data_IF_473967980229
#
_entry.id   IF_473967980229
#
_cell.length_a   1.000
_cell.length_b   1.000
_cell.length_c   1.000
_cell.angle_alpha   90.00
_cell.angle_beta   90.00
_cell.angle_gamma   90.00
#
_symmetry.space_group_name_H-M   'P 1'
#
loop_
_entity.id
_entity.type
_entity.pdbx_description
1 polymer ?
#
# COMPACT_ATOMS: atom_id res chain seq x y z
N UNK A 1 12.68 2.84 -20.83
CA UNK A 1 11.59 2.64 -20.67
C UNK A 1 10.40 3.01 -21.15
N UNK A 2 9.53 1.80 -21.57
CA UNK A 2 8.56 1.73 -22.29
C UNK A 2 7.32 2.73 -22.76
N UNK A 3 7.65 3.04 -24.12
CA UNK A 3 6.73 4.31 -24.50
C UNK A 3 5.11 3.83 -24.00
N UNK A 4 4.83 2.72 -24.10
CA UNK A 4 3.39 2.17 -23.50
C UNK A 4 3.06 2.23 -22.44
N UNK A 5 3.75 2.16 -21.52
CA UNK A 5 3.58 2.21 -19.56
C UNK A 5 3.25 4.26 -19.77
N UNK A 6 4.45 4.73 -20.93
CA UNK A 6 4.46 6.48 -20.71
C UNK A 6 2.79 6.89 -20.94
N UNK A 7 2.43 6.16 -22.48
CA UNK A 7 1.17 6.43 -22.59
C UNK A 7 0.15 6.11 -21.85
N UNK A 8 0.28 4.56 -21.29
CA UNK A 8 -0.79 4.79 -20.25
C UNK A 8 -0.88 5.18 -18.81
N UNK A 9 -0.18 5.58 -18.63
CA UNK A 9 0.05 6.52 -17.56
C UNK A 9 -0.43 8.34 -17.46
N UNK A 10 0.04 8.68 -18.65
CA UNK A 10 -0.70 9.80 -19.52
C UNK A 10 -2.44 10.04 -19.61
N UNK A 11 -2.96 8.30 -20.37
CA UNK A 11 -4.00 8.07 -20.68
C UNK A 11 -4.90 8.23 -19.18
N UNK A 12 -4.37 7.65 -18.07
CA UNK A 12 -5.30 7.82 -16.93
C UNK A 12 -5.29 8.65 -16.12
N UNK A 13 -4.28 10.04 -16.34
CA UNK A 13 -4.16 11.20 -15.72
C UNK A 13 -5.29 11.71 -16.00
N UNK A 14 -5.12 12.05 -18.02
CA UNK A 14 -6.17 12.52 -18.83
C UNK A 14 -7.68 12.07 -18.53
N UNK A 15 -8.05 11.14 -18.21
CA UNK A 15 -9.10 10.65 -17.72
C UNK A 15 -9.87 11.45 -16.34
N UNK A 16 -9.06 11.24 -15.44
CA UNK A 16 -9.47 11.73 -14.20
C UNK A 16 -9.92 13.15 -14.40
N UNK A 17 -8.72 14.12 -14.94
CA UNK A 17 -8.38 15.26 -15.30
C UNK A 17 -9.61 15.39 -16.36
N UNK A 18 -9.96 14.59 -17.42
CA UNK A 18 -11.16 14.89 -18.13
C UNK A 18 -12.47 14.99 -17.85
N UNK A 19 -12.69 13.97 -16.42
CA UNK A 19 -14.05 13.90 -15.52
C UNK A 19 -13.96 15.41 -14.77
N UNK A 20 -12.64 15.61 -14.15
CA UNK A 20 -12.74 16.84 -13.24
C UNK A 20 -13.54 18.07 -14.53
N UNK A 21 -12.61 18.27 -15.16
CA UNK A 21 -13.09 19.59 -16.59
C UNK A 21 -14.43 19.22 -17.26
N UNK A 22 -14.71 17.94 -17.22
CA UNK A 22 -16.48 17.60 -17.55
C UNK A 22 -17.12 18.42 -16.17
N UNK A 23 -17.04 17.84 -15.26
CA UNK A 23 -17.35 18.11 -13.76
C UNK A 23 -17.90 19.69 -13.73
N UNK A 24 -16.26 20.42 -13.64
CA UNK A 24 -16.33 21.98 -13.77
C UNK A 24 -16.74 22.62 -14.97
N UNK A 25 -16.72 21.98 -16.21
CA UNK A 25 -17.46 22.70 -17.22
C UNK A 25 -19.21 22.19 -17.53
N UNK A 26 -19.68 21.37 -16.31
CA UNK A 26 -20.70 21.31 -16.14
C UNK A 26 -21.82 21.94 -15.08
N UNK A 27 -21.04 22.05 -14.11
CA UNK A 27 -21.82 22.80 -12.79
C UNK A 27 -20.72 23.77 -12.56
N UNK A 28 -19.38 24.25 -13.23
CA UNK A 28 -19.17 25.57 -12.57
C UNK A 28 -18.07 24.91 -11.50
N UNK A 29 -17.46 26.34 -11.22
CA UNK A 29 -16.90 26.08 -9.54
C UNK A 29 -17.70 26.24 -8.37
N UNK A 30 -18.93 26.76 -8.43
CA UNK A 30 -19.92 26.82 -7.30
C UNK A 30 -19.94 25.45 -6.52
N UNK A 31 -20.16 24.13 -7.19
CA UNK A 31 -20.07 23.18 -6.49
C UNK A 31 -18.99 23.07 -5.37
N UNK A 32 -17.91 23.48 -5.79
CA UNK A 32 -16.89 23.33 -4.97
C UNK A 32 -16.75 24.26 -4.13
N UNK A 33 -17.29 25.77 -4.11
CA UNK A 33 -17.74 26.52 -3.33
C UNK A 33 -18.75 26.11 -2.01
N UNK A 34 -19.70 26.02 -2.85
CA UNK A 34 -20.61 25.22 -1.82
C UNK A 34 -20.70 24.28 -0.91
N UNK A 35 -19.44 23.46 -1.54
CA UNK A 35 -18.77 22.29 -0.97
C UNK A 35 -18.10 22.56 0.55
N UNK A 36 -17.47 23.91 0.38
CA UNK A 36 -16.81 24.76 1.29
C UNK A 36 -17.63 25.28 2.11
N UNK A 37 -18.69 25.85 2.15
CA UNK A 37 -19.24 26.44 2.47
C UNK A 37 -20.70 25.62 3.37
N UNK A 38 -20.52 24.82 3.05
CA UNK A 38 -21.65 23.98 4.11
C UNK A 38 -21.27 23.31 4.94
N UNK A 39 -19.45 23.07 5.16
CA UNK A 39 -18.67 22.69 6.52
C UNK A 39 -18.55 23.75 7.17
N UNK A 40 -18.83 23.20 8.54
CA UNK A 40 -18.46 23.85 9.52
C UNK A 40 -17.11 23.04 10.60
N UNK A 41 -16.91 23.92 12.08
CA UNK A 41 -15.95 23.51 12.81
C UNK A 41 -16.70 22.21 13.22
N UNK A 42 -17.61 21.66 13.43
CA UNK A 42 -18.02 20.48 13.79
C UNK A 42 -17.76 19.02 12.95
N UNK A 43 -17.61 19.38 11.83
CA UNK A 43 -17.87 18.29 10.42
C UNK A 43 -15.98 18.51 10.40
N UNK A 44 -15.18 19.06 10.39
CA UNK A 44 -14.14 19.25 10.67
C UNK A 44 -13.21 18.33 11.66
N UNK A 45 -13.69 18.72 13.10
CA UNK A 45 -13.89 17.93 13.64
C UNK A 45 -13.78 16.40 13.85
N UNK A 46 -15.32 16.39 13.41
CA UNK A 46 -15.75 14.97 12.94
C UNK A 46 -14.74 14.50 11.80
N UNK A 47 -14.11 14.66 10.97
CA UNK A 47 -13.54 14.12 10.04
C UNK A 47 -12.13 14.16 10.20
N UNK A 48 -11.92 14.53 11.14
CA UNK A 48 -10.35 14.62 12.00
C UNK A 48 -10.57 12.99 12.82
N UNK A 49 -11.36 12.90 14.08
CA UNK A 49 -12.08 11.68 14.46
C UNK A 49 -12.00 10.61 14.47
N UNK A 50 -12.75 10.61 12.55
CA UNK A 50 -12.85 9.67 11.68
C UNK A 50 -11.69 9.18 10.66
N UNK A 51 -11.79 9.91 10.60
CA UNK A 51 -10.23 9.71 10.00
C UNK A 51 -9.06 9.45 10.90
N UNK A 52 -8.55 10.10 11.94
CA UNK A 52 -7.81 9.38 12.50
C UNK A 52 -7.91 7.64 12.86
N UNK A 53 -9.42 7.61 13.84
CA UNK A 53 -9.64 6.29 13.99
C UNK A 53 -9.67 5.08 12.77
N UNK A 54 -9.94 5.45 11.71
CA UNK A 54 -9.88 4.94 10.25
C UNK A 54 -8.16 4.51 9.79
N UNK A 55 -7.89 5.66 10.05
CA UNK A 55 -5.83 5.85 9.95
C UNK A 55 -5.28 4.37 11.00
N UNK A 56 -5.80 4.71 11.96
CA UNK A 56 -4.93 3.76 13.20
C UNK A 56 -5.69 2.37 12.63
N UNK A 57 -6.90 1.98 12.49
CA UNK A 57 -7.14 0.58 12.02
C UNK A 57 -7.02 0.10 10.68
N UNK A 58 -6.78 1.28 10.01
CA UNK A 58 -6.01 0.47 8.38
C UNK A 58 -4.55 0.01 8.76
N UNK A 59 -3.84 1.00 9.22
CA UNK A 59 -2.25 0.92 9.81
C UNK A 59 -1.92 -0.38 10.75
N UNK A 60 -3.12 -0.74 11.67
CA UNK A 60 -2.81 -2.16 12.23
C UNK A 60 -3.03 -3.14 11.71
N UNK A 61 -4.03 -3.15 10.69
CA UNK A 61 -4.33 -3.93 9.47
C UNK A 61 -3.43 -3.98 8.69
N UNK A 62 -1.83 -3.58 8.08
CA UNK A 62 -1.11 -3.11 7.67
C UNK A 62 -0.15 -4.01 8.65
N UNK A 63 0.14 -3.92 9.81
CA UNK A 63 0.68 -4.26 11.05
C UNK A 63 0.33 -6.15 10.97
N UNK A 64 -0.63 -6.58 10.64
CA UNK A 64 -1.00 -7.64 11.12
C UNK A 64 -0.83 -8.42 9.51
N UNK A 65 -1.15 -8.18 8.48
CA UNK A 65 -0.54 -8.55 7.50
C UNK A 65 1.66 -8.83 7.06
N UNK A 66 1.75 -7.52 7.62
CA UNK A 66 3.41 -7.34 7.41
C UNK A 66 3.81 -8.63 8.53
N UNK A 67 3.77 -8.62 9.44
CA UNK A 67 4.03 -9.21 10.51
C UNK A 67 3.71 -11.14 10.58
N UNK A 68 2.52 -11.18 9.68
CA UNK A 68 2.04 -12.36 8.97
C UNK A 68 3.43 -12.99 7.59
N UNK A 69 4.07 -11.97 7.68
CA UNK A 69 4.87 -12.27 6.26
C UNK A 69 6.39 -12.27 6.89
N UNK A 70 6.35 -11.87 7.67
CA UNK A 70 7.64 -12.29 8.69
C UNK A 70 8.36 -10.43 9.28
N UNK A 71 7.73 -9.79 8.47
CA UNK A 71 7.87 -8.49 8.55
C UNK A 71 7.57 -7.78 10.15
N UNK A 72 8.86 -6.98 10.34
CA UNK A 72 8.74 -6.11 11.84
C UNK A 72 8.02 -5.22 11.64
N UNK A 73 6.96 -4.38 11.65
CA UNK A 73 6.38 -3.39 11.64
C UNK A 73 5.67 -2.51 13.01
N UNK A 74 6.00 -1.98 13.58
CA UNK A 74 5.33 -1.31 14.64
C UNK A 74 4.05 -0.38 14.92
N UNK A 75 2.89 -0.10 14.99
CA UNK A 75 1.55 0.38 15.33
C UNK A 75 2.20 1.95 14.85
N UNK A 76 3.12 2.77 16.13
CA UNK A 76 3.23 3.64 15.49
C UNK A 76 4.19 4.34 14.28
N UNK A 77 5.10 3.43 13.62
CA UNK A 77 5.67 3.40 12.43
C UNK A 77 4.99 3.53 11.30
N UNK A 78 4.18 2.72 11.10
CA UNK A 78 2.96 1.99 10.22
C UNK A 78 1.72 3.32 10.30
N UNK A 79 1.26 3.94 11.11
CA UNK A 79 0.68 5.13 11.37
C UNK A 79 1.49 6.54 10.70
N UNK A 80 2.53 7.12 11.05
CA UNK A 80 3.05 7.71 10.37
C UNK A 80 3.59 7.32 8.77
N UNK A 81 3.70 6.20 8.62
CA UNK A 81 3.56 6.00 7.11
C UNK A 81 2.50 5.82 6.30
N UNK A 82 1.66 5.64 6.98
CA UNK A 82 -0.16 5.47 6.67
C UNK A 82 -0.70 7.38 6.48
N UNK A 83 -0.27 7.79 7.30
CA UNK A 83 -1.18 9.18 7.58
C UNK A 83 0.03 9.78 6.44
N UNK A 84 1.02 9.67 6.03
CA UNK A 84 2.17 10.18 4.79
C UNK A 84 1.38 9.74 3.53
N UNK A 85 1.44 8.37 3.37
CA UNK A 85 0.64 7.97 1.95
C UNK A 85 -0.58 8.30 2.09
N UNK A 86 -1.06 8.38 2.85
CA UNK A 86 -3.02 9.19 2.65
C UNK A 86 -2.60 10.93 2.11
N UNK A 87 -1.62 11.61 2.79
CA UNK A 87 -1.66 12.79 2.44
C UNK A 87 -1.07 12.87 0.95
N UNK A 88 0.34 12.23 0.75
CA UNK A 88 0.62 11.88 -1.11
C UNK A 88 -0.33 11.48 -1.77
N UNK A 89 -1.15 10.57 -1.61
CA UNK A 89 -2.48 10.00 -2.48
C UNK A 89 -3.66 11.34 -2.81
N UNK A 90 -3.53 12.02 -1.86
CA UNK A 90 -4.69 13.13 -1.75
C UNK A 90 -4.11 14.13 -2.98
N UNK A 91 -2.89 14.63 -2.50
CA UNK A 91 -2.26 15.92 -3.08
C UNK A 91 -1.92 15.52 -4.42
N UNK A 92 -1.39 13.94 -4.71
CA UNK A 92 -0.59 14.09 -6.37
C UNK A 92 -1.38 13.12 -6.81
N UNK A 93 -1.27 13.39 -8.45
CA UNK A 93 -2.29 12.59 -8.98
C UNK A 93 -1.53 11.06 -9.17
N UNK A 94 -2.73 10.36 -9.52
CA UNK A 94 -2.46 8.93 -9.66
C UNK A 94 -3.16 7.83 -8.09
N UNK A 95 -3.30 8.49 -6.87
CA UNK A 95 -3.63 8.35 -5.78
C UNK A 95 -3.23 6.82 -4.82
N UNK A 96 -1.92 6.66 -5.76
CA UNK A 96 -1.09 5.57 -5.17
C UNK A 96 0.04 5.88 -4.70
N UNK A 97 0.69 6.65 -5.39
CA UNK A 97 2.24 7.20 -5.13
C UNK A 97 2.57 7.47 -3.47
N UNK A 98 2.28 7.74 -2.56
CA UNK A 98 1.88 7.55 -1.07
C UNK A 98 2.08 5.75 -0.23
N UNK A 99 1.47 4.81 -1.38
CA UNK A 99 1.67 3.21 -1.37
C UNK A 99 2.13 3.02 -1.52
N UNK A 100 2.94 3.25 -2.76
CA UNK A 100 4.57 2.91 -3.53
C UNK A 100 5.59 3.33 -2.60
N UNK A 101 5.56 4.64 -2.06
CA UNK A 101 6.54 5.00 -1.00
C UNK A 101 6.51 4.56 0.42
N UNK A 102 5.39 4.26 1.03
CA UNK A 102 5.60 3.11 2.46
C UNK A 102 5.84 1.89 1.95
N UNK A 103 5.64 1.29 1.03
CA UNK A 103 5.86 0.08 0.02
C UNK A 103 7.48 0.01 0.56
N UNK A 104 8.14 0.53 -0.77
CA UNK A 104 9.22 0.89 -0.45
C UNK A 104 10.35 1.06 0.33
N UNK A 105 9.70 2.26 1.25
CA UNK A 105 10.65 2.50 2.51
C UNK A 105 10.39 1.09 3.23
N UNK A 106 9.40 0.42 3.97
CA UNK A 106 9.02 -0.46 4.70
C UNK A 106 9.95 -1.77 4.55
N UNK A 107 9.78 -1.98 2.97
CA UNK A 107 10.67 -2.97 2.70
C UNK A 107 12.58 -3.01 2.62
N UNK A 108 12.92 -1.47 2.19
CA UNK A 108 14.02 -1.26 2.38
C UNK A 108 14.89 -1.41 3.84
N UNK A 109 13.82 -0.73 4.61
CA UNK A 109 14.23 -0.76 6.51
C UNK A 109 14.21 -2.38 6.70
N UNK A 110 13.37 -2.87 6.30
CA UNK A 110 13.27 -4.70 6.48
C UNK A 110 14.46 -5.47 5.82
N UNK A 111 15.04 -5.54 4.85
CA UNK A 111 15.87 -5.59 3.81
C UNK A 111 15.19 -6.60 2.87
N UNK A 112 14.34 -6.67 2.74
CA UNK A 112 13.35 -7.52 1.36
C UNK A 112 12.20 -6.53 0.82
N UNK A 113 12.64 -5.94 -0.09
CA UNK A 113 11.27 -4.96 -0.96
C UNK A 113 10.56 -5.94 -1.52
N UNK A 114 10.47 -7.48 -1.78
CA UNK A 114 9.69 -7.89 -2.51
C UNK A 114 8.72 -8.10 -1.48
N UNK A 115 8.27 -8.17 -0.24
CA UNK A 115 7.98 -8.88 0.87
C UNK A 115 7.33 -7.40 1.40
N UNK A 116 7.82 -6.45 1.03
CA UNK A 116 7.38 -4.76 1.36
C UNK A 116 6.53 -4.43 0.50
N UNK A 117 6.34 -4.73 -0.67
CA UNK A 117 5.62 -4.12 -1.21
C UNK A 117 4.42 -5.18 -1.49
N UNK A 118 4.71 -6.66 -1.26
CA UNK A 118 3.24 -7.36 -1.01
C UNK A 118 2.57 -7.61 0.54
N UNK A 119 3.17 -7.01 1.68
CA UNK A 119 2.15 -6.44 2.53
C UNK A 119 1.11 -5.24 2.03
N UNK A 120 1.65 -4.35 1.69
CA UNK A 120 0.72 -3.04 1.14
C UNK A 120 -0.07 -3.47 0.27
N UNK A 121 0.20 -4.34 -1.37
CA UNK A 121 -0.91 -4.86 -1.73
C UNK A 121 -2.05 -5.94 -1.45
N UNK A 122 -1.54 -6.69 -0.33
CA UNK A 122 -1.71 -7.68 0.33
C UNK A 122 -3.10 -6.45 1.14
N UNK A 123 -2.73 -5.97 2.08
CA UNK A 123 -3.50 -4.98 2.58
C UNK A 123 -4.53 -4.02 1.87
N UNK A 124 -4.20 -3.41 1.04
CA UNK A 124 -4.93 -2.72 0.00
C UNK A 124 -6.31 -3.99 -0.20
N UNK A 125 -6.00 -5.15 -1.52
CA UNK A 125 -6.73 -6.06 -1.77
C UNK A 125 -7.70 -6.47 -0.81
N UNK A 126 -7.65 -6.20 1.17
CA UNK A 126 -7.92 -6.62 2.30
C UNK A 126 -9.41 -6.03 2.22
N UNK A 127 -8.74 -4.61 2.00
CA UNK A 127 -10.18 -3.70 2.00
C UNK A 127 -10.95 -3.44 1.09
N UNK A 128 -10.72 -3.68 -0.17
CA UNK A 128 -10.98 -3.75 -1.45
C UNK A 128 -12.00 -5.23 -1.36
N UNK A 129 -11.72 -6.02 -1.09
CA UNK A 129 -12.69 -6.84 -0.81
C UNK A 129 -14.12 -7.11 0.33
N UNK A 130 -13.28 -6.56 1.44
CA UNK A 130 -14.56 -6.01 2.05
C UNK A 130 -15.51 -5.06 1.35
N UNK A 131 -15.06 -4.10 0.59
CA UNK A 131 -16.37 -2.90 0.00
C UNK A 131 -16.76 -3.41 -0.86
N UNK A 132 -16.21 -4.49 -2.01
CA UNK A 132 -16.60 -5.56 -3.16
C UNK A 132 -17.68 -5.98 -2.62
N UNK A 133 -17.29 -6.83 -1.86
CA UNK A 133 -18.65 -8.27 -0.86
C UNK A 133 -19.87 -7.02 -0.33
N UNK A 134 -19.97 -6.04 0.71
CA UNK A 134 -20.64 -4.98 1.16
C UNK A 134 -20.99 -4.38 -0.04
N UNK A 135 -21.01 -3.59 -0.95
CA UNK A 135 -21.45 -2.75 -1.63
C UNK A 135 -21.90 -3.77 -2.93
N UNK A 136 -21.90 -4.83 -3.21
CA UNK A 136 -22.22 -5.76 -3.71
C UNK A 136 -23.77 -5.90 -3.50
N UNK A 137 -23.30 -6.56 -1.87
CA UNK A 137 -24.85 -6.89 -1.32
C UNK A 137 -25.56 -5.91 -0.87
N UNK A 138 -25.24 -4.82 -0.76
CA UNK A 138 -26.06 -3.20 -0.57
C UNK A 138 -26.94 -3.22 -1.96
N UNK A 139 -26.18 -3.24 -2.99
CA UNK A 139 -26.26 -2.58 -4.59
C UNK A 139 -27.57 -3.70 -4.93
N UNK A 140 -27.44 -5.06 -4.72
CA UNK A 140 -28.70 -6.21 -4.89
C UNK A 140 -29.66 -6.32 -4.04
N UNK A 141 -29.64 -5.96 -2.44
CA UNK A 141 -30.83 -6.27 -1.81
C UNK A 141 -31.33 -5.16 -1.36
N UNK A 142 -30.36 -3.80 -0.92
CA UNK A 142 -31.52 -2.53 -0.93
C UNK A 142 -32.04 -2.16 -1.69
N UNK A 143 -33.47 -1.98 -1.55
CA UNK A 143 -34.48 -1.10 -2.38
C UNK A 143 -33.54 0.86 -2.52
N UNK A 144 -33.56 0.69 -3.89
CA UNK A 144 -32.79 2.07 -4.39
C UNK A 144 -33.20 2.41 -5.55
N UNK A 145 -33.22 3.70 -6.23
CA UNK A 145 -33.29 4.10 -7.52
C UNK A 145 -32.24 3.54 -8.49
N UNK A 146 -31.18 3.17 -7.98
CA UNK A 146 -29.59 2.25 -8.69
C UNK A 146 -30.23 0.71 -8.55
N UNK A 147 -30.85 0.28 -7.83
CA UNK A 147 -31.29 -0.97 -7.76
C UNK A 147 -31.98 -0.87 -8.83
N UNK A 148 -33.42 -0.17 -9.06
CA UNK A 148 -34.75 -0.35 -9.96
C UNK A 148 -33.68 0.23 -11.52
N UNK A 149 -32.96 0.71 -11.59
CA UNK A 149 -31.83 0.88 -12.91
C UNK A 149 -31.12 -0.06 -13.13
N UNK A 150 -30.29 -0.58 -12.74
CA UNK A 150 -29.52 -2.02 -12.59
C UNK A 150 -30.92 -3.12 -12.83
N UNK A 151 -31.92 -3.02 -12.40
CA UNK A 151 -33.19 -3.99 -13.27
C UNK A 151 -33.41 -3.68 -14.77
N UNK A 152 -33.85 -2.17 -14.67
CA UNK A 152 -33.69 -1.64 -16.19
C UNK A 152 -32.91 -2.15 -17.08
N UNK A 153 -31.73 -1.99 -16.79
CA UNK A 153 -30.34 -2.44 -17.71
C UNK A 153 -29.41 -3.90 -17.34
N UNK A 154 -30.70 -4.90 -16.43
CA UNK A 154 -30.13 -5.99 -15.93
C UNK A 154 -29.29 -7.13 -17.34
N UNK A 155 -29.77 -7.20 -18.22
CA UNK A 155 -28.62 -7.89 -19.38
C UNK A 155 -27.30 -7.41 -19.33
N UNK A 156 -27.20 -5.72 -19.44
CA UNK A 156 -25.63 -5.30 -19.13
C UNK A 156 -25.41 -5.20 -18.06
N UNK A 157 -25.91 -5.06 -16.81
CA UNK A 157 -25.22 -5.23 -15.93
C UNK A 157 -25.21 -6.93 -15.49
N UNK A 158 -25.90 -7.45 -15.93
CA UNK A 158 -24.92 -9.12 -15.59
C UNK A 158 -23.82 -9.42 -16.80
N UNK A 159 -23.55 -9.14 -18.04
CA UNK A 159 -23.28 -8.76 -18.84
C UNK A 159 -21.54 -8.56 -17.99
N UNK A 160 -21.60 -7.31 -17.57
CA UNK A 160 -20.72 -6.70 -17.28
C UNK A 160 -19.77 -7.38 -15.70
N UNK A 161 -21.03 -7.93 -15.12
CA UNK A 161 -20.73 -8.46 -13.58
C UNK A 161 -20.14 -10.09 -13.75
N UNK A 162 -21.00 -10.83 -15.03
CA UNK A 162 -20.07 -11.87 -15.68
C UNK A 162 -18.92 -11.26 -16.17
N UNK A 163 -18.37 -10.44 -16.90
CA UNK A 163 -17.41 -10.46 -17.80
C UNK A 163 -16.12 -10.19 -16.30
N UNK A 164 -16.39 -9.34 -15.36
CA UNK A 164 -15.42 -9.49 -14.04
C UNK A 164 -15.32 -10.23 -13.50
N UNK A 165 -16.37 -11.54 -13.04
CA UNK A 165 -16.36 -12.77 -12.74
C UNK A 165 -15.12 -13.56 -14.08
N UNK A 166 -15.96 -13.79 -14.53
CA UNK A 166 -14.78 -14.53 -15.75
C UNK A 166 -12.94 -13.84 -16.03
N UNK A 167 -13.27 -12.64 -15.75
CA UNK A 167 -11.63 -11.96 -16.02
C UNK A 167 -11.01 -12.07 -14.34
N UNK A 168 -11.90 -12.44 -13.26
CA UNK A 168 -11.35 -13.43 -12.25
C UNK A 168 -11.05 -14.69 -11.80
N UNK A 169 -11.90 -15.43 -12.66
CA UNK A 169 -11.52 -16.95 -12.86
C UNK A 169 -10.42 -16.94 -13.51
N UNK A 170 -10.14 -15.99 -14.53
CA UNK A 170 -9.22 -16.34 -15.44
C UNK A 170 -7.97 -15.95 -15.00
N UNK A 171 -7.82 -15.00 -14.47
CA UNK A 171 -6.70 -14.79 -13.25
C UNK A 171 -5.86 -15.76 -12.43
N UNK A 172 -7.50 -16.11 -11.78
CA UNK A 172 -6.99 -17.09 -10.58
C UNK A 172 -6.59 -18.57 -11.16
N UNK A 173 -7.14 -18.87 -12.52
CA UNK A 173 -6.54 -20.14 -13.20
C UNK A 173 -5.51 -20.16 -13.85
N UNK A 174 -5.10 -18.76 -14.35
CA UNK A 174 -3.37 -18.52 -15.10
C UNK A 174 -2.66 -18.62 -13.73
N UNK A 175 -3.03 -18.06 -12.91
CA UNK A 175 -2.27 -18.51 -11.48
C UNK A 175 -1.75 -19.60 -11.04
N UNK A 176 -3.28 -20.36 -11.03
CA UNK A 176 -3.42 -21.91 -10.82
C UNK A 176 -1.99 -22.59 -11.75
N UNK A 177 -2.61 -22.38 -13.18
CA UNK A 177 -1.58 -23.03 -13.97
C UNK A 177 -0.32 -22.49 -13.82
N UNK A 178 -0.05 -21.35 -13.49
CA UNK A 178 1.77 -20.64 -13.51
C UNK A 178 2.43 -21.18 -12.13
N UNK A 179 1.63 -21.79 -11.00
CA UNK A 179 2.07 -21.99 -9.82
C UNK A 179 2.39 -23.80 -9.98
N UNK A 180 2.13 -24.26 -11.37
CA UNK A 180 2.22 -26.06 -11.56
C UNK A 180 3.71 -26.16 -12.21
N UNK A 181 4.34 -25.10 -13.06
CA UNK A 181 5.30 -25.06 -13.25
C UNK A 181 6.74 -24.76 -12.63
N UNK A 182 7.76 -25.25 -13.03
CA UNK A 182 9.00 -25.45 -12.05
C UNK A 182 10.08 -23.85 -12.57
N UNK A 183 9.35 -23.40 -12.87
CA UNK A 183 10.14 -21.47 -12.98
C UNK A 183 10.35 -20.85 -12.11
N UNK A 184 11.43 -19.81 -12.01
CA UNK A 184 11.18 -18.51 -11.47
C UNK A 184 10.09 -18.09 -10.99
N UNK A 185 9.52 -17.94 -11.85
CA UNK A 185 7.69 -17.35 -12.15
C UNK A 185 6.63 -18.32 -11.23
N UNK A 186 7.31 -19.35 -11.39
CA UNK A 186 6.12 -20.22 -10.56
C UNK A 186 6.14 -20.74 -8.83
N UNK A 187 7.79 -19.99 -9.25
CA UNK A 187 8.19 -19.97 -7.34
C UNK A 187 7.62 -18.54 -6.76
N UNK A 188 7.37 -17.68 -7.62
CA UNK A 188 7.25 -16.17 -7.58
C UNK A 188 5.10 -16.44 -7.17
N UNK A 189 5.03 -16.95 -7.93
CA UNK A 189 3.58 -17.44 -7.68
C UNK A 189 2.76 -18.26 -6.43
N UNK A 190 3.64 -19.35 -6.04
CA UNK A 190 3.61 -20.21 -4.88
C UNK A 190 3.67 -19.27 -3.58
N UNK A 191 4.87 -18.47 -3.84
CA UNK A 191 5.15 -17.83 -2.58
C UNK A 191 4.03 -17.00 -1.81
N UNK A 192 3.69 -15.63 -3.48
CA UNK A 192 2.89 -15.01 -3.16
C UNK A 192 1.06 -15.35 -2.58
N UNK A 193 0.68 -16.54 -3.29
CA UNK A 193 -0.71 -17.29 -2.84
C UNK A 193 -0.38 -17.98 -1.50
N UNK A 194 0.82 -18.28 -1.15
CA UNK A 194 1.00 -18.93 0.58
C UNK A 194 1.23 -17.59 1.62
N UNK A 195 1.64 -16.64 1.00
CA UNK A 195 1.38 -15.18 1.85
C UNK A 195 -0.11 -14.98 1.77
N UNK A 196 -0.66 -14.47 0.95
CA UNK A 196 -2.30 -14.57 0.73
C UNK A 196 -2.82 -15.30 2.09
N UNK A 197 -2.51 -16.59 1.96
CA UNK A 197 -3.29 -17.46 3.00
C UNK A 197 -3.25 -16.93 3.97
N UNK A 198 -1.65 -16.70 4.35
CA UNK A 198 -1.34 -16.63 6.28
C UNK A 198 -1.61 -14.98 6.36
N UNK A 199 -1.32 -14.42 5.36
CA UNK A 199 -1.29 -12.65 5.77
C UNK A 199 -2.66 -12.48 5.77
N UNK A 200 -3.77 -13.46 5.05
CA UNK A 200 -5.49 -12.76 4.75
C UNK A 200 -6.81 -13.89 5.03
N UNK A 201 -6.05 -14.64 5.26
CA UNK A 201 -7.02 -16.10 5.16
C UNK A 201 -6.48 -17.26 6.47
N UNK A 202 -5.59 -17.13 7.30
CA UNK A 202 -5.76 -17.84 8.46
C UNK A 202 -6.62 -17.60 9.88
N UNK A 203 -6.60 -18.42 10.17
CA UNK A 203 -7.70 -18.25 11.76
C UNK A 203 -7.00 -17.23 12.76
N UNK A 204 -5.79 -17.32 12.82
CA UNK A 204 -4.97 -16.15 13.58
C UNK A 204 -5.00 -14.70 12.73
N UNK A 205 -4.81 -14.52 11.67
CA UNK A 205 -4.99 -13.26 11.13
C UNK A 205 -6.37 -12.66 10.00
N UNK A 206 -6.91 -13.55 9.58
CA UNK A 206 -8.29 -13.53 8.98
C UNK A 206 -9.62 -12.45 9.76
N UNK A 207 -9.78 -12.69 11.20
CA UNK A 207 -10.83 -12.25 11.81
C UNK A 207 -10.54 -10.76 12.27
N UNK A 208 -9.06 -10.39 12.31
CA UNK A 208 -8.19 -9.25 12.67
C UNK A 208 -8.87 -8.52 11.65
N UNK A 209 -8.23 -9.02 10.33
CA UNK A 209 -8.13 -8.15 8.90
C UNK A 209 -9.50 -7.73 8.34
N UNK A 210 -10.31 -8.66 8.48
CA UNK A 210 -12.00 -8.45 8.54
C UNK A 210 -12.40 -7.39 9.23
N UNK A 211 -12.38 -7.45 11.05
CA UNK A 211 -12.59 -6.58 11.46
C UNK A 211 -12.22 -5.40 11.22
N UNK A 212 -10.74 -5.31 10.93
CA UNK A 212 -10.20 -3.75 10.81
C UNK A 212 -10.80 -3.28 9.63
N UNK A 213 -11.11 -4.31 8.45
CA UNK A 213 -11.36 -3.44 6.76
C UNK A 213 -12.68 -3.10 6.92
N UNK A 214 -13.88 -3.88 7.62
CA UNK A 214 -15.31 -3.57 7.75
C UNK A 214 -15.35 -2.59 8.92
N UNK A 215 -14.65 -2.21 9.77
CA UNK A 215 -14.64 -1.00 10.98
C UNK A 215 -13.96 0.57 9.98
N UNK A 216 -12.94 -0.17 9.13
CA UNK A 216 -12.79 1.48 8.15
C UNK A 216 -13.82 1.27 7.21
N UNK A 217 -14.36 0.52 6.40
CA UNK A 217 -15.64 1.03 5.62
C UNK A 217 -16.61 1.84 6.35
N UNK A 218 -16.86 1.60 8.07
CA UNK A 218 -17.87 2.14 8.27
C UNK A 218 -17.47 3.72 8.49
N UNK A 219 -15.77 3.64 9.02
CA UNK A 219 -15.30 5.13 8.91
C UNK A 219 -15.52 5.56 7.49
N UNK A 220 -15.24 5.11 6.92
CA UNK A 220 -15.88 6.00 5.45
C UNK A 220 -17.12 6.42 5.66
N UNK A 221 -17.73 5.89 5.45
CA UNK A 221 -19.23 5.25 5.31
C UNK A 221 -19.96 7.10 6.41
N UNK A 222 -19.59 6.63 7.20
CA UNK A 222 -19.02 7.81 8.58
C UNK A 222 -18.87 9.18 8.20
N UNK A 223 -17.88 9.48 7.52
CA UNK A 223 -17.34 10.49 7.36
C UNK A 223 -18.63 11.04 5.99
N UNK A 224 -18.80 10.08 5.05
CA UNK A 224 -19.63 10.23 4.25
C UNK A 224 -20.98 10.77 4.68
N UNK A 225 -21.42 10.67 5.59
CA UNK A 225 -22.65 10.71 6.20
C UNK A 225 -22.58 12.17 6.79
N UNK A 226 -21.25 12.16 7.27
CA UNK A 226 -20.83 14.15 7.85
C UNK A 226 -21.28 15.10 6.33
N UNK A 227 -20.24 14.26 5.96
CA UNK A 227 -20.44 15.08 4.82
C UNK A 227 -21.97 15.51 3.61
N UNK A 228 -22.85 14.44 3.58
CA UNK A 228 -23.92 14.66 3.69
C UNK A 228 -25.06 15.02 4.41
N UNK A 229 -24.79 15.21 6.10
CA UNK A 229 -25.51 15.72 6.87
C UNK A 229 -25.36 17.77 6.71
N UNK A 230 -23.84 18.21 6.88
CA UNK A 230 -23.46 19.24 6.25
C UNK A 230 -24.14 19.82 5.08
N UNK A 231 -23.98 19.36 3.78
CA UNK A 231 -24.78 19.30 2.87
C UNK A 231 -26.64 19.20 2.85
N UNK A 232 -27.11 19.25 4.29
CA UNK A 232 -28.42 19.28 4.30
C UNK A 232 -29.25 18.28 3.94
N UNK A 233 -28.68 17.14 3.43
CA UNK A 233 -29.36 15.96 3.76
C UNK A 233 -29.59 15.08 4.82
N UNK A 234 -30.91 15.03 5.03
CA UNK A 234 -31.50 14.06 6.05
C UNK A 234 -31.89 13.05 5.66
N UNK A 235 -31.29 12.00 4.54
CA UNK A 235 -31.56 10.56 4.59
C UNK A 235 -31.00 10.05 5.24
N UNK A 236 -31.46 8.72 5.74
CA UNK A 236 -30.74 7.43 6.35
C UNK A 236 -29.71 7.11 5.98
N UNK A 237 -28.18 6.29 6.65
CA UNK A 237 -27.66 5.87 6.12
C UNK A 237 -28.09 4.76 4.73
N UNK A 238 -29.25 4.13 5.46
CA UNK A 238 -29.37 2.52 4.27
C UNK A 238 -29.85 3.04 3.19
N UNK A 239 -31.09 4.42 2.77
CA UNK A 239 -31.09 5.24 1.79
C UNK A 239 -29.59 5.81 1.30
N UNK A 240 -28.86 6.18 1.57
CA UNK A 240 -27.86 6.95 0.72
C UNK A 240 -26.95 5.63 0.38
N UNK A 241 -26.62 4.62 1.09
CA UNK A 241 -25.51 3.71 1.30
C UNK A 241 -25.10 3.36 -0.29
N UNK A 242 -26.11 3.11 -1.03
CA UNK A 242 -26.03 2.70 -2.83
C UNK A 242 -25.07 3.49 -2.90
N UNK A 243 -25.68 4.48 -2.66
CA UNK A 243 -24.95 6.08 -3.72
C UNK A 243 -23.40 6.23 -3.29
N UNK A 244 -23.06 5.71 -1.35
CA UNK A 244 -22.18 6.27 -1.04
C UNK A 244 -20.92 5.07 -1.37
N UNK A 245 -21.51 3.76 -1.57
CA UNK A 245 -20.93 2.47 -1.54
C UNK A 245 -19.82 2.79 -3.36
N UNK A 246 -21.00 3.01 -4.34
CA UNK A 246 -20.44 3.00 -5.97
C UNK A 246 -19.73 4.16 -5.94
N UNK A 247 -19.73 5.31 -4.94
CA UNK A 247 -18.95 6.58 -4.64
C UNK A 247 -17.13 5.65 -4.12
N UNK A 248 -17.49 5.36 -3.18
CA UNK A 248 -16.12 4.22 -2.48
C UNK A 248 -15.82 3.51 -3.25
N UNK A 249 -16.35 2.56 -4.49
CA UNK A 249 -15.71 2.01 -5.54
C UNK A 249 -15.65 2.58 -6.92
N UNK A 250 -15.83 4.11 -6.73
CA UNK A 250 -15.34 5.08 -7.82
C UNK A 250 -14.10 5.31 -7.10
N UNK A 251 -13.61 5.78 -6.47
CA UNK A 251 -12.60 6.33 -5.32
C UNK A 251 -11.53 4.93 -5.64
N UNK A 252 -11.58 3.75 -5.45
CA UNK A 252 -10.44 2.48 -5.45
C UNK A 252 -10.09 2.61 -6.86
N UNK A 253 -10.35 3.20 -8.03
CA UNK A 253 -10.22 3.29 -9.31
C UNK A 253 -9.00 4.49 -9.54
N UNK A 254 -7.75 3.98 -9.99
CA UNK A 254 -6.75 4.38 -9.52
C UNK A 254 -6.48 5.59 -11.03
N UNK A 255 -7.67 6.05 -11.64
CA UNK A 255 -7.68 6.86 -12.58
C UNK A 255 -8.37 8.53 -11.57
N UNK A 256 -8.36 8.54 -10.60
CA UNK A 256 -8.21 10.19 -9.75
C UNK A 256 -7.04 11.02 -9.87
N UNK A 257 -7.06 12.36 -9.94
CA UNK A 257 -6.08 12.99 -10.20
C UNK A 257 -6.27 13.88 -8.35
N UNK A 258 -5.22 14.14 -7.96
CA UNK A 258 -5.67 14.39 -6.68
C UNK A 258 -6.18 13.73 -5.65
N UNK A 259 -7.00 12.66 -5.55
CA UNK A 259 -8.22 12.05 -5.47
C UNK A 259 -9.39 12.27 -5.41
N UNK A 260 -9.52 13.11 -6.70
CA UNK A 260 -10.47 14.00 -7.11
C UNK A 260 -11.01 13.33 -8.59
N UNK A 261 -12.31 13.44 -9.25
CA UNK A 261 -12.97 13.10 -10.85
C UNK A 261 -14.02 12.08 -10.29
N UNK A 262 -13.73 10.97 -9.85
CA UNK A 262 -14.63 9.32 -9.88
C UNK A 262 -15.60 9.41 -8.75
N UNK A 263 -15.27 9.64 -7.83
CA UNK A 263 -16.03 10.33 -7.07
C UNK A 263 -17.52 11.56 -6.89
N UNK A 264 -16.92 11.97 -7.43
CA UNK A 264 -18.00 13.18 -7.87
C UNK A 264 -19.12 13.05 -9.08
N UNK A 265 -18.31 12.22 -10.29
CA UNK A 265 -19.55 11.89 -11.36
C UNK A 265 -20.23 11.14 -11.01
N UNK A 266 -19.45 9.81 -10.25
CA UNK A 266 -20.70 9.02 -9.80
C UNK A 266 -21.79 9.26 -8.94
N UNK A 267 -21.25 10.29 -8.00
CA UNK A 267 -22.18 11.11 -7.10
C UNK A 267 -23.03 11.66 -7.62
N UNK A 268 -22.53 12.98 -8.34
CA UNK A 268 -23.56 13.60 -9.43
C UNK A 268 -24.42 12.49 -10.24
N UNK A 269 -24.00 11.57 -11.28
CA UNK A 269 -24.76 10.97 -11.70
C UNK A 269 -26.07 9.79 -10.59
N UNK A 270 -25.54 9.25 -9.85
CA UNK A 270 -26.15 8.32 -8.57
C UNK A 270 -27.56 9.19 -8.42
N UNK A 271 -27.48 10.71 -7.67
CA UNK A 271 -28.24 11.15 -7.25
C UNK A 271 -29.45 11.65 -8.39
N UNK A 272 -29.15 12.37 -9.52
CA UNK A 272 -29.51 12.42 -10.69
C UNK A 272 -30.41 11.65 -11.26
N UNK A 273 -30.08 10.16 -11.45
CA UNK A 273 -30.33 8.77 -12.32
C UNK A 273 -31.63 8.49 -10.98
N UNK A 274 -31.27 8.97 -9.66
CA UNK A 274 -32.11 8.89 -8.67
C UNK A 274 -33.32 9.48 -8.94
N UNK A 275 -33.06 10.54 -9.16
CA UNK A 275 -34.53 11.73 -8.93
C UNK A 275 -34.17 12.60 -8.28
N UNK A 276 -32.94 12.79 -7.53
CA UNK A 276 -32.49 13.70 -6.43
C UNK A 276 -31.43 14.60 -7.17
N UNK A 277 -31.46 15.73 -6.41
CA UNK A 277 -30.43 17.09 -7.40
C UNK A 277 -29.14 15.87 -7.31
N UNK A 278 -28.71 16.16 -9.01
CA UNK A 278 -27.33 15.88 -8.99
C UNK A 278 -26.26 16.69 -8.65
N UNK A 279 -26.48 17.94 -8.36
CA UNK A 279 -26.02 19.02 -7.64
C UNK A 279 -25.46 18.70 -5.80
N UNK A 280 -26.75 18.32 -5.22
CA UNK A 280 -26.46 17.72 -4.07
C UNK A 280 -25.17 16.98 -3.88
N UNK A 281 -25.72 15.45 -5.07
CA UNK A 281 -24.76 14.30 -5.31
C UNK A 281 -23.43 15.16 -5.32
N UNK A 282 -23.11 15.76 -6.02
CA UNK A 282 -22.02 16.25 -6.10
C UNK A 282 -21.24 17.23 -5.20
N UNK A 283 -22.27 17.88 -4.54
CA UNK A 283 -22.13 18.93 -3.22
C UNK A 283 -21.44 17.53 -1.92
N UNK A 284 -22.22 17.02 -1.45
CA UNK A 284 -21.80 15.71 -0.88
C UNK A 284 -20.62 14.99 -1.34
N UNK A 285 -20.06 14.64 -2.36
CA UNK A 285 -19.09 14.46 -3.05
C UNK A 285 -17.74 15.26 -2.78
N UNK A 286 -18.11 16.37 -3.10
CA UNK A 286 -16.67 16.90 -2.84
C UNK A 286 -17.21 17.59 -1.12
N UNK A 287 -17.60 17.92 -0.60
CA UNK A 287 -17.58 17.94 0.83
C UNK A 287 -16.81 16.66 1.72
N UNK A 288 -17.59 15.74 1.42
CA UNK A 288 -16.57 14.52 1.74
C UNK A 288 -14.60 14.84 1.15
N UNK A 289 -14.66 14.80 -0.11
CA UNK A 289 -13.34 15.00 -0.15
C UNK A 289 -12.39 16.20 0.32
N UNK A 290 -13.14 17.04 0.64
CA UNK A 290 -12.43 18.29 1.45
C UNK A 290 -12.19 17.78 2.81
N UNK A 291 -13.28 16.90 3.59
CA UNK A 291 -12.80 16.65 5.06
C UNK A 291 -11.58 15.17 4.94
N UNK A 292 -11.94 14.62 3.52
CA UNK A 292 -11.07 13.57 3.60
C UNK A 292 -9.14 13.74 3.47
N UNK A 293 -9.71 15.27 2.56
CA UNK A 293 -8.26 15.86 2.70
C UNK A 293 -7.78 15.83 4.50
N UNK A 294 -8.73 16.80 4.90
CA UNK A 294 -8.09 17.31 6.49
C UNK A 294 -7.61 16.52 7.52
N UNK A 295 -8.15 15.01 7.24
CA UNK A 295 -7.81 13.85 7.90
C UNK A 295 -6.78 13.54 7.23
N UNK A 296 -6.36 13.64 6.33
CA UNK A 296 -4.82 13.40 5.99
C UNK A 296 -3.98 14.31 5.99
N UNK A 297 -4.34 15.43 6.40
CA UNK A 297 -3.83 16.85 6.81
C UNK A 297 -2.30 16.59 7.63
N UNK A 298 -2.18 15.59 8.66
CA UNK A 298 -1.55 15.29 9.46
C UNK A 298 -0.15 14.46 9.25
N UNK A 299 -0.78 14.02 7.99
CA UNK A 299 0.79 13.26 6.71
C UNK A 299 1.60 14.33 6.33
N UNK A 300 0.91 15.59 6.43
CA UNK A 300 1.85 16.32 5.76
C UNK A 300 3.05 16.95 6.98
N UNK A 301 2.40 17.26 8.23
CA UNK A 301 3.61 17.20 9.06
C UNK A 301 4.59 15.97 9.06
N UNK A 302 4.04 14.89 9.08
CA UNK A 302 5.03 13.44 8.99
C UNK A 302 6.14 13.35 7.89
N UNK A 303 5.29 14.26 6.89
CA UNK A 303 5.98 14.27 5.60
C UNK A 303 7.47 15.52 6.12
N UNK A 304 6.91 16.53 6.46
CA UNK A 304 8.11 17.84 6.75
C UNK A 304 9.17 17.38 8.01
N UNK A 305 8.93 16.79 8.97
CA UNK A 305 9.32 16.17 9.99
C UNK A 305 10.45 14.78 9.19
N UNK A 306 9.90 14.26 8.44
CA UNK A 306 10.82 13.51 8.01
C UNK A 306 11.85 13.83 6.59
N UNK A 307 11.65 15.52 5.88
CA UNK A 307 12.31 16.09 5.49
C UNK A 307 13.16 16.59 6.23
N UNK A 308 12.96 17.28 7.77
CA UNK A 308 14.23 17.87 8.28
C UNK A 308 15.17 16.81 8.94
N UNK A 309 14.38 15.74 9.34
CA UNK A 309 15.53 14.86 9.72
C UNK A 309 16.69 14.38 8.67
N UNK A 310 15.81 14.00 7.72
CA UNK A 310 16.73 13.75 6.43
C UNK A 310 17.94 14.78 6.31
N UNK A 311 17.60 16.08 6.16
CA UNK A 311 18.47 17.67 5.65
C UNK A 311 19.69 17.14 7.12
N UNK A 312 19.51 17.42 8.71
CA UNK A 312 20.22 16.94 9.44
C UNK A 312 21.22 15.97 9.56
N UNK A 313 21.00 14.69 9.23
CA UNK A 313 21.53 13.50 8.60
C UNK A 313 22.32 13.35 7.84
N UNK A 314 22.01 14.54 6.59
CA UNK A 314 23.48 14.95 5.52
C UNK A 314 24.65 15.80 6.07
N UNK A 315 25.77 14.97 6.32
CA UNK A 315 27.12 15.52 6.60
C UNK A 315 27.12 17.09 5.70
N UNK A 316 26.97 18.04 6.76
CA UNK A 316 27.45 19.17 5.71
C UNK A 316 28.71 19.22 5.06
N UNK A 317 28.51 18.82 3.20
CA UNK A 317 29.86 17.94 2.78
C UNK A 317 31.03 19.22 2.88
N UNK A 318 31.76 18.54 3.88
CA UNK A 318 33.36 19.12 4.01
C UNK A 318 33.79 20.09 3.00
N UNK A 319 33.67 21.05 2.60
CA UNK A 319 34.44 21.73 1.36
C UNK A 319 35.40 21.05 1.12
N UNK A 320 35.13 20.34 0.01
CA UNK A 320 36.29 19.44 -0.81
C UNK A 320 37.80 20.22 0.06
N UNK A 321 38.59 19.60 0.89
CA UNK A 321 40.06 20.25 0.73
C UNK A 321 40.32 20.28 -0.57
N UNK A 322 40.67 21.09 -0.82
CA UNK A 322 41.56 21.60 -2.64
C UNK A 322 42.35 19.96 -2.28
N UNK A 323 42.77 18.88 -2.89
CA UNK A 323 43.11 17.66 -3.55
C UNK A 323 44.58 18.36 -3.14
N UNK A 324 45.28 18.21 -2.22
CA UNK A 324 46.47 18.38 -2.19
C UNK A 324 47.12 17.42 -3.00
N UNK A 325 47.61 18.12 -4.11
CA UNK A 325 48.44 17.39 -5.05
C UNK A 325 49.43 16.74 -4.69
N UNK A 326 49.73 15.40 -4.07
CA UNK A 326 50.87 14.60 -3.70
C UNK A 326 51.51 14.89 -4.57
N UNK A 327 52.90 15.74 -4.20
CA UNK A 327 54.18 15.91 -5.44
C UNK A 327 54.25 14.47 -5.30
N UNK A 328 54.85 13.94 -6.15
CA UNK A 328 55.92 12.61 -6.01
C UNK A 328 57.34 13.05 -5.14
N UNK A 329 56.98 12.46 -3.98
CA UNK A 329 58.35 13.39 -3.52
C UNK A 329 59.20 11.50 -3.72
N UNK A 330 60.21 11.83 -4.69
CA UNK A 330 60.62 10.64 -5.20
C UNK A 330 62.11 10.63 -3.61
N UNK A 331 61.94 9.68 -3.17
CA UNK A 331 62.37 9.51 -1.99
C UNK A 331 64.21 8.59 -2.12
N UNK A 332 64.84 8.97 -2.33
CA UNK A 332 66.48 7.95 -2.90
C UNK A 332 66.23 7.02 -2.62
N UNK A 333 65.96 5.99 -3.11
CA UNK A 333 66.38 4.34 -2.40
C UNK A 333 67.79 4.16 -2.89
N UNK A 334 67.99 3.97 -1.02
CA UNK A 334 69.40 3.41 -0.71
C UNK A 334 69.56 1.88 -0.70
N UNK A 335 70.16 1.86 -1.61
CA UNK A 335 70.50 -0.29 -1.45
C UNK A 335 70.74 -1.17 -0.22
N UNK A 336 69.83 -1.68 -0.16
CA UNK A 336 70.01 -2.75 0.71
C UNK A 336 71.55 -2.99 0.51
N UNK A 337 72.45 -3.81 2.27
CA UNK A 337 73.42 -3.96 1.74
C UNK A 337 73.33 -5.26 1.45
N UNK A 338 73.99 -6.41 0.56
CA UNK A 338 74.29 -7.61 0.46
C UNK A 338 74.42 -8.42 1.59
N UNK A 339 73.00 -9.56 1.52
CA UNK A 339 73.33 -10.55 3.02
C UNK A 339 74.14 -11.58 2.07
N UNK A 340 75.09 -11.70 2.68
CA UNK A 340 75.34 -13.23 3.20
C UNK A 340 74.59 -14.51 2.76
N UNK A 341 75.39 -15.48 2.03
CA UNK A 341 74.23 -17.17 1.49
C UNK A 341 73.71 -17.51 2.47
N UNK A 342 72.85 -18.04 2.73
CA UNK A 342 72.35 -19.16 3.60
C UNK A 342 73.07 -20.60 3.19
N UNK A 343 73.31 -21.22 4.70
CA UNK A 343 73.70 -22.57 4.39
C UNK A 343 72.60 -23.26 4.02
N UNK A 344 72.92 -24.58 2.65
CA UNK A 344 72.20 -25.47 2.36
C UNK A 344 71.84 -27.20 3.62
N UNK A 345 71.19 -26.80 3.67
CA UNK A 345 70.34 -27.94 4.48
C UNK A 345 69.92 -29.08 3.57
N UNK A 346 70.65 -30.49 3.74
CA UNK A 346 71.35 -31.39 2.96
C UNK A 346 69.79 -32.34 3.64
N UNK A 347 68.66 -33.02 3.18
CA UNK A 347 67.57 -33.95 3.48
C UNK A 347 68.62 -35.34 3.77
N UNK A 348 68.23 -35.75 4.89
CA UNK A 348 68.82 -37.33 5.21
C UNK A 348 67.61 -38.36 4.52
N UNK A 349 68.18 -39.52 4.43
CA UNK A 349 66.99 -40.12 3.67
C UNK A 349 66.21 -41.25 4.56
N UNK A 350 64.89 -41.21 3.98
CA UNK A 350 63.90 -41.82 4.59
C UNK A 350 64.03 -43.30 4.77
N UNK A 351 64.10 -43.96 5.79
CA UNK A 351 64.16 -45.40 5.95
C UNK A 351 62.76 -46.05 5.70
N UNK A 352 62.96 -46.83 4.38
CA UNK A 352 61.45 -47.38 4.35
C UNK A 352 61.25 -48.95 4.98
N UNK A 353 60.59 -48.84 6.24
CA UNK A 353 60.25 -49.52 6.79
C UNK A 353 59.14 -49.87 8.23
N UNK A 354 58.09 -50.01 7.97
CA UNK A 354 56.93 -50.62 8.85
C UNK A 354 55.70 -49.93 9.41
N UNK A 355 54.63 -50.48 8.37
CA UNK A 355 53.28 -50.23 8.19
C UNK A 355 52.95 -50.88 9.70
N UNK A 356 53.03 -50.05 10.89
CA UNK A 356 51.57 -50.32 12.12
C UNK A 356 50.02 -49.84 11.85
N UNK A 357 49.36 -51.35 12.08
CA UNK A 357 48.13 -50.93 11.49
C UNK A 357 47.55 -50.71 13.28
N UNK A 358 46.92 -49.62 13.27
CA UNK A 358 45.89 -48.85 14.00
C UNK A 358 44.92 -49.46 14.48
N UNK A 359 44.31 -50.58 15.19
CA UNK A 359 42.94 -51.20 15.36
C UNK A 359 43.49 -51.45 17.10
N UNK A 360 41.78 -51.32 17.57
CA UNK A 360 41.81 -51.79 19.05
C UNK A 360 40.83 -50.38 19.49
N UNK A 361 40.30 -49.85 19.99
CA UNK A 361 39.21 -50.72 20.80
C UNK A 361 37.93 -49.67 21.16
N UNK A 362 37.04 -50.80 21.53
CA UNK A 362 35.89 -49.69 21.76
C UNK A 362 35.47 -49.27 23.48
N UNK A 363 34.95 -47.98 23.62
CA UNK A 363 34.18 -47.69 24.38
C UNK A 363 34.15 -48.12 26.48
N UNK A 364 34.17 -46.89 26.55
CA UNK A 364 32.69 -47.25 27.66
C UNK A 364 32.10 -45.59 27.37
N UNK A 365 30.80 -45.42 28.52
CA UNK A 365 29.78 -44.79 28.09
C UNK A 365 30.32 -43.83 29.42
N UNK A 366 30.05 -42.18 29.67
CA UNK A 366 29.98 -41.61 31.26
C UNK A 366 28.33 -41.36 31.27
N UNK A 367 27.43 -42.44 31.96
CA UNK A 367 26.31 -41.05 32.20
C UNK A 367 26.37 -40.87 33.71
N UNK A 368 26.30 -39.57 33.49
CA UNK A 368 26.78 -39.56 35.76
C UNK A 368 25.37 -37.84 35.65
N UNK A 369 24.44 -39.13 35.98
CA UNK A 369 23.27 -38.03 37.31
C UNK A 369 23.59 -38.22 38.84
N UNK A 370 22.91 -36.80 39.21
CA UNK A 370 22.46 -36.29 40.46
C UNK A 370 23.29 -36.84 41.82
N UNK A 371 23.80 -35.27 42.41
CA UNK A 371 23.20 -35.27 43.95
C UNK A 371 23.32 -33.78 44.19
N UNK A 372 22.45 -32.99 44.73
CA UNK A 372 22.32 -32.22 45.80
C UNK A 372 21.17 -31.43 45.72
#
# INVERSE_FOLDING_TARGET
>A
MDVTRAIWTWLKLLGGAGILALVLWRFGTGAFLDGLRVLDTGALVAALGIGAATTVLTAWRWCVVARALGMRLSLKDATADYYQALFLNAALPGGILGDVDRAVRHGRDSGDLGRGVRAVVLERIAGQVVLLVVGAAVLVSVPSPVLTLMKGNAARVAAVSVGVALAGVLIVAGLRRLRRGRSRTAGAARTGMAEIRVGLLSRRNGPAVLLASAAALAGHLAMFMVAARAAGSTASLLELAPMLLLALLAMGLPVNVGGWGPREGIMAWAFGAAGLSAAQGLTIAVAYGILAFVAAAPGAVILVLRLVARRREQPMAAPALPALTAAPVTLPVVPAPAMAPLPVIVPLPADRGRRVPVRVGARPAYSGGVAA
#
